data_IF_391533712912
#
_entry.id   IF_391533712912
#
_cell.length_a   1.000
_cell.length_b   1.000
_cell.length_c   1.000
_cell.angle_alpha   90.00
_cell.angle_beta   90.00
_cell.angle_gamma   90.00
#
_symmetry.space_group_name_H-M   'P 1'
#
loop_
_entity.id
_entity.type
_entity.pdbx_description
1 polymer ?
#
# COMPACT_ATOMS: atom_id res chain seq x y z
N UNK A 1 21.74 -15.45 -52.15
CA UNK A 1 20.24 -15.81 -53.33
C UNK A 1 19.10 -15.09 -52.25
N UNK A 2 18.71 -14.30 -52.62
CA UNK A 2 18.10 -13.67 -54.66
C UNK A 2 17.64 -12.41 -53.97
N UNK A 3 17.80 -11.44 -54.93
CA UNK A 3 17.49 -10.75 -55.90
C UNK A 3 16.49 -10.53 -56.13
N UNK A 4 15.67 -8.82 -56.19
CA UNK A 4 15.32 -8.18 -57.85
C UNK A 4 14.18 -7.24 -56.98
N UNK A 5 14.38 -6.30 -57.13
CA UNK A 5 14.66 -5.34 -58.75
C UNK A 5 14.27 -4.05 -59.06
N UNK A 6 14.66 -2.97 -59.38
CA UNK A 6 14.28 -1.47 -59.96
C UNK A 6 13.40 -1.75 -61.56
N UNK A 7 12.64 -1.02 -61.47
CA UNK A 7 13.34 -0.09 -62.42
C UNK A 7 12.92 1.22 -62.50
N UNK A 8 13.56 1.90 -63.03
CA UNK A 8 13.81 3.05 -63.98
C UNK A 8 13.18 4.11 -64.63
N UNK A 9 13.66 5.11 -64.78
CA UNK A 9 13.68 6.28 -66.15
C UNK A 9 13.93 7.42 -66.28
N UNK A 10 15.10 7.78 -67.32
CA UNK A 10 15.76 8.95 -67.60
C UNK A 10 15.34 9.40 -68.75
N UNK A 11 15.99 11.04 -69.09
CA UNK A 11 15.98 11.47 -69.97
C UNK A 11 14.64 12.57 -70.01
N UNK A 12 14.56 14.13 -70.41
CA UNK A 12 16.14 15.06 -70.98
C UNK A 12 15.24 15.86 -71.56
N UNK A 13 15.54 17.16 -71.79
CA UNK A 13 15.58 18.20 -72.69
C UNK A 13 15.32 19.55 -72.52
N UNK A 14 15.67 20.41 -71.75
CA UNK A 14 15.60 22.04 -72.28
C UNK A 14 15.81 22.69 -73.77
N UNK A 15 15.29 23.41 -73.99
CA UNK A 15 15.77 24.38 -74.89
C UNK A 15 14.38 25.80 -75.30
N UNK A 16 14.70 26.78 -74.89
CA UNK A 16 15.21 27.93 -75.92
C UNK A 16 14.03 28.68 -76.43
N UNK A 17 13.61 29.87 -75.55
CA UNK A 17 13.33 30.99 -77.02
C UNK A 17 14.00 32.37 -76.02
N UNK A 18 15.01 32.94 -77.07
CA UNK A 18 15.40 34.46 -77.35
C UNK A 18 14.60 35.39 -77.68
N UNK A 19 14.73 36.44 -77.11
CA UNK A 19 14.82 38.29 -77.98
C UNK A 19 14.98 39.11 -77.13
N UNK A 20 16.39 39.65 -77.32
CA UNK A 20 16.26 41.43 -76.87
C UNK A 20 16.86 41.46 -78.21
N UNK A 21 17.10 43.06 -79.12
CA UNK A 21 16.95 44.10 -77.92
C UNK A 21 16.28 45.48 -78.47
N UNK A 22 16.77 46.51 -77.88
CA UNK A 22 17.20 48.02 -78.65
C UNK A 22 16.34 48.82 -77.69
N UNK A 23 17.73 49.64 -76.37
CA UNK A 23 18.05 51.34 -76.73
C UNK A 23 17.36 51.94 -78.12
N UNK A 24 16.93 53.05 -77.69
CA UNK A 24 18.00 54.42 -76.96
C UNK A 24 16.92 55.72 -76.69
N UNK A 25 17.40 56.17 -75.65
CA UNK A 25 17.22 58.09 -75.77
C UNK A 25 15.97 58.61 -76.02
N UNK A 26 15.47 59.33 -74.71
CA UNK A 26 14.53 60.90 -75.14
C UNK A 26 14.92 61.19 -73.52
N UNK A 27 15.47 63.03 -73.61
CA UNK A 27 15.61 63.64 -73.20
C UNK A 27 14.38 64.47 -71.71
N UNK A 28 14.90 64.23 -70.67
CA UNK A 28 13.78 65.33 -70.24
C UNK A 28 14.00 66.87 -69.41
N UNK A 29 13.06 67.35 -69.64
CA UNK A 29 13.22 68.82 -69.00
C UNK A 29 12.21 69.91 -69.89
N UNK A 30 11.49 70.85 -69.29
CA UNK A 30 11.22 70.82 -68.20
C UNK A 30 9.58 72.09 -68.50
N UNK A 31 8.81 71.31 -67.01
CA UNK A 31 7.44 72.95 -67.11
C UNK A 31 6.92 73.64 -67.88
N UNK A 32 5.15 73.51 -68.00
CA UNK A 32 4.22 73.82 -67.98
C UNK A 32 3.14 73.60 -67.85
N UNK A 33 2.53 73.83 -66.72
CA UNK A 33 0.77 73.09 -66.08
C UNK A 33 -0.01 74.42 -67.01
N UNK A 34 -1.11 74.08 -67.23
CA UNK A 34 -2.42 74.67 -66.69
C UNK A 34 -3.63 73.50 -66.36
N UNK A 35 -4.92 73.96 -66.38
CA UNK A 35 -5.61 74.06 -64.67
C UNK A 35 -6.32 72.95 -64.83
N UNK A 36 -7.31 72.30 -64.13
CA UNK A 36 -7.53 70.94 -63.64
C UNK A 36 -8.98 70.83 -64.85
N UNK A 37 -8.52 69.70 -65.36
CA UNK A 37 -10.19 69.41 -65.96
C UNK A 37 -10.38 67.76 -65.77
N UNK A 38 -11.98 67.62 -65.18
CA UNK A 38 -12.19 66.78 -64.06
C UNK A 38 -11.88 65.43 -64.65
N UNK A 39 -11.37 64.82 -63.44
CA UNK A 39 -10.90 63.19 -63.45
C UNK A 39 -12.57 62.53 -62.95
N UNK A 40 -12.96 61.45 -63.94
CA UNK A 40 -14.16 60.45 -63.62
C UNK A 40 -13.15 59.16 -62.71
N UNK A 41 -14.19 59.28 -61.63
CA UNK A 41 -14.26 58.28 -60.67
C UNK A 41 -12.90 57.60 -60.40
N UNK A 42 -13.03 57.63 -58.87
CA UNK A 42 -12.26 56.62 -58.14
C UNK A 42 -12.73 55.30 -58.27
N UNK A 43 -11.61 54.25 -58.57
CA UNK A 43 -12.45 52.69 -58.57
C UNK A 43 -11.92 52.60 -56.89
N UNK A 44 -12.88 52.32 -56.60
CA UNK A 44 -12.82 51.24 -55.13
C UNK A 44 -11.83 50.21 -55.10
N UNK A 45 -10.38 50.38 -54.76
CA UNK A 45 -9.33 49.17 -54.71
C UNK A 45 -9.93 48.57 -53.45
N UNK A 46 -10.67 47.54 -54.08
CA UNK A 46 -11.21 46.21 -52.44
C UNK A 46 -9.41 46.17 -52.02
N UNK A 47 -10.29 46.28 -50.33
CA UNK A 47 -9.44 46.01 -49.30
C UNK A 47 -9.21 44.45 -49.03
N UNK A 48 -8.42 43.62 -49.78
CA UNK A 48 -7.96 42.59 -49.41
C UNK A 48 -7.65 41.98 -48.41
N UNK A 49 -9.05 41.52 -47.39
CA UNK A 49 -9.10 40.95 -46.17
C UNK A 49 -7.85 39.74 -46.39
N UNK A 50 -6.93 40.35 -45.85
CA UNK A 50 -5.53 39.00 -45.62
C UNK A 50 -5.83 38.09 -44.62
N UNK A 51 -6.32 37.08 -45.52
CA UNK A 51 -6.36 35.49 -44.65
C UNK A 51 -5.30 34.97 -43.40
N UNK A 52 -5.34 35.54 -42.21
CA UNK A 52 -4.16 35.03 -41.74
C UNK A 52 -4.43 33.54 -40.63
N UNK A 53 -4.46 32.36 -40.88
CA UNK A 53 -5.23 31.21 -40.47
C UNK A 53 -3.98 30.65 -39.05
N UNK A 54 -3.69 31.27 -38.60
CA UNK A 54 -2.49 30.98 -37.62
C UNK A 54 -2.51 32.17 -36.34
N UNK A 55 -2.27 31.56 -34.91
CA UNK A 55 -2.41 31.96 -33.53
C UNK A 55 -1.43 33.27 -33.53
N UNK A 56 -2.13 33.79 -32.69
CA UNK A 56 -1.01 35.38 -32.80
C UNK A 56 -0.35 35.09 -31.01
N UNK A 57 0.59 35.77 -30.56
CA UNK A 57 1.54 36.27 -29.59
C UNK A 57 1.38 34.93 -28.41
N UNK A 58 2.34 33.97 -29.41
CA UNK A 58 2.70 32.82 -28.40
C UNK A 58 3.48 33.54 -27.75
N UNK A 59 3.79 33.44 -26.35
CA UNK A 59 4.34 33.17 -25.35
C UNK A 59 5.14 31.95 -24.31
N UNK A 60 5.78 31.47 -23.98
CA UNK A 60 6.28 30.40 -23.48
C UNK A 60 7.07 31.18 -22.14
N UNK A 61 6.68 30.44 -21.17
CA UNK A 61 7.21 30.50 -19.38
C UNK A 61 7.66 28.94 -19.10
N UNK A 62 8.24 29.42 -18.50
CA UNK A 62 9.13 27.72 -17.84
C UNK A 62 8.70 28.33 -16.38
N UNK A 63 8.80 26.99 -16.02
CA UNK A 63 8.17 26.66 -14.28
C UNK A 63 8.81 24.69 -14.16
N UNK A 64 10.24 24.78 -14.33
CA UNK A 64 10.73 23.62 -14.14
C UNK A 64 9.74 23.04 -13.01
N UNK A 65 9.13 21.62 -13.74
CA UNK A 65 9.44 20.68 -15.25
C UNK A 65 8.25 20.96 -16.13
N UNK A 66 7.61 22.35 -15.69
CA UNK A 66 6.37 23.01 -16.66
C UNK A 66 6.66 23.97 -17.50
N UNK A 67 6.16 23.69 -18.65
CA UNK A 67 6.04 24.91 -19.74
C UNK A 67 4.63 25.23 -19.57
N UNK A 68 4.61 26.39 -19.86
CA UNK A 68 3.39 27.07 -19.83
C UNK A 68 3.41 27.83 -21.46
N UNK A 69 2.61 27.61 -22.50
CA UNK A 69 1.88 28.01 -23.65
C UNK A 69 0.88 28.78 -23.48
N UNK A 70 0.96 30.34 -23.72
CA UNK A 70 -0.10 30.99 -24.03
C UNK A 70 -0.47 31.79 -25.14
N UNK A 71 -1.28 32.10 -26.08
CA UNK A 71 -1.08 32.20 -27.46
C UNK A 71 -2.63 33.12 -27.24
N UNK A 72 -2.86 33.82 -28.61
CA UNK A 72 -4.37 34.27 -28.73
C UNK A 72 -4.85 34.10 -29.96
N UNK A 73 -5.72 33.58 -30.59
CA UNK A 73 -6.54 32.60 -31.27
C UNK A 73 -6.41 33.67 -32.65
N UNK A 74 -6.96 32.90 -33.70
CA UNK A 74 -6.93 33.76 -35.47
C UNK A 74 -8.43 34.04 -35.34
N UNK A 75 -8.42 35.21 -35.57
CA UNK A 75 -9.91 35.94 -35.48
C UNK A 75 -10.68 35.13 -37.31
N UNK A 76 -9.62 34.64 -38.47
CA UNK A 76 -9.62 34.41 -39.60
C UNK A 76 -10.81 32.70 -39.06
N UNK A 77 -10.57 31.77 -37.58
CA UNK A 77 -10.97 30.73 -37.66
C UNK A 77 -12.02 30.91 -36.71
N UNK A 78 -12.92 31.28 -36.60
CA UNK A 78 -13.47 31.17 -35.51
C UNK A 78 -13.91 29.58 -34.40
N UNK A 79 -14.04 28.99 -35.55
CA UNK A 79 -14.26 27.85 -35.18
C UNK A 79 -13.22 26.61 -35.33
N UNK A 80 -12.15 27.23 -35.37
CA UNK A 80 -10.47 26.35 -35.29
C UNK A 80 -10.44 25.62 -34.35
N UNK A 81 -9.43 24.51 -34.52
CA UNK A 81 -8.56 23.95 -33.36
C UNK A 81 -7.27 24.16 -33.38
N UNK A 82 -6.83 23.78 -32.40
CA UNK A 82 -5.01 24.00 -32.71
C UNK A 82 -4.26 22.96 -32.44
N UNK A 83 -3.42 22.66 -33.26
CA UNK A 83 -2.10 21.45 -32.81
C UNK A 83 -1.02 21.96 -32.53
N UNK A 84 -0.91 21.62 -30.82
CA UNK A 84 0.70 22.08 -30.39
C UNK A 84 1.56 21.10 -30.53
N UNK A 85 2.71 21.48 -31.22
CA UNK A 85 3.64 20.64 -31.49
C UNK A 85 5.19 21.21 -30.71
N UNK A 86 5.79 19.26 -30.60
CA UNK A 86 6.96 19.97 -29.50
C UNK A 86 8.22 19.10 -30.93
N UNK A 87 9.46 19.70 -30.55
CA UNK A 87 10.50 19.47 -31.05
C UNK A 87 11.25 19.74 -30.62
N UNK A 88 13.30 19.10 -30.67
CA UNK A 88 14.21 19.32 -29.63
C UNK A 88 14.75 20.13 -30.82
N UNK A 89 14.64 20.40 -32.16
CA UNK A 89 15.56 21.78 -33.13
C UNK A 89 14.01 22.76 -32.92
N UNK A 90 15.14 23.53 -33.61
CA UNK A 90 13.32 25.10 -33.98
C UNK A 90 12.60 24.00 -35.04
N UNK A 91 11.52 24.59 -35.09
CA UNK A 91 10.40 24.13 -35.95
C UNK A 91 10.33 24.68 -37.42
N UNK A 92 10.90 24.33 -38.69
CA UNK A 92 10.42 25.20 -39.52
C UNK A 92 9.67 24.08 -40.83
N UNK A 93 9.44 24.80 -41.78
CA UNK A 93 8.91 23.92 -43.09
C UNK A 93 9.85 22.05 -43.10
N UNK A 94 11.18 22.23 -43.05
CA UNK A 94 11.23 21.45 -43.40
C UNK A 94 11.66 20.33 -41.79
N UNK A 95 11.75 20.94 -40.79
CA UNK A 95 11.47 20.06 -39.79
C UNK A 95 10.40 19.67 -39.02
N UNK A 96 9.41 20.77 -39.26
CA UNK A 96 7.90 19.98 -39.10
C UNK A 96 7.72 18.48 -38.85
N UNK A 97 7.92 17.94 -39.86
CA UNK A 97 7.57 16.20 -40.25
C UNK A 97 8.14 15.21 -38.82
N UNK A 98 9.06 15.80 -38.38
CA UNK A 98 9.81 15.51 -37.03
C UNK A 98 9.20 15.43 -36.12
N UNK A 99 8.47 16.91 -36.02
CA UNK A 99 8.06 17.24 -34.83
C UNK A 99 6.75 16.50 -34.36
N UNK A 100 6.70 16.03 -32.77
CA UNK A 100 5.95 15.45 -31.77
C UNK A 100 4.57 16.62 -31.71
N UNK A 101 3.69 15.90 -32.37
CA UNK A 101 2.10 16.49 -31.93
C UNK A 101 1.97 16.05 -30.33
N UNK A 102 1.93 16.91 -29.38
CA UNK A 102 1.64 17.12 -27.47
C UNK A 102 -0.02 17.01 -27.11
N UNK A 103 -0.22 18.18 -28.04
CA UNK A 103 -1.88 18.61 -27.86
C UNK A 103 -2.81 19.04 -28.33
N UNK A 104 -3.78 18.85 -28.35
CA UNK A 104 -5.11 19.59 -29.59
C UNK A 104 -5.70 19.92 -28.82
N UNK A 105 -5.95 21.72 -29.26
CA UNK A 105 -6.73 22.33 -27.84
C UNK A 105 -8.04 22.74 -29.00
N UNK A 106 -9.27 23.12 -28.70
CA UNK A 106 -10.04 23.29 -29.02
C UNK A 106 -10.16 25.11 -28.95
N UNK A 107 -11.13 25.53 -30.29
CA UNK A 107 -10.90 27.03 -30.46
C UNK A 107 -11.49 27.69 -28.80
N UNK A 108 -11.35 29.01 -28.61
CA UNK A 108 -11.57 29.40 -27.63
C UNK A 108 -10.30 28.98 -26.27
N UNK A 109 -9.50 27.89 -26.22
CA UNK A 109 -8.19 27.86 -25.37
C UNK A 109 -6.97 28.29 -25.81
N UNK A 110 -7.01 29.26 -24.78
CA UNK A 110 -5.67 30.02 -25.58
C UNK A 110 -4.69 29.69 -24.72
N UNK A 111 -4.68 28.32 -23.39
CA UNK A 111 -3.50 28.13 -22.86
C UNK A 111 -3.27 26.62 -22.54
N UNK A 112 -1.84 26.07 -23.16
CA UNK A 112 -1.66 24.68 -22.48
C UNK A 112 -0.25 24.45 -21.27
N UNK A 113 -0.26 23.75 -21.04
CA UNK A 113 0.50 23.16 -20.32
C UNK A 113 1.26 22.16 -20.76
N UNK A 114 2.69 21.84 -20.65
CA UNK A 114 3.64 20.94 -21.31
C UNK A 114 4.40 20.60 -20.21
N UNK A 115 4.45 19.09 -19.97
CA UNK A 115 5.57 18.56 -19.01
C UNK A 115 6.61 17.47 -19.70
N UNK A 116 7.75 18.36 -20.39
CA UNK A 116 8.39 17.22 -21.29
C UNK A 116 9.53 15.99 -20.17
N UNK A 117 9.40 14.68 -21.07
CA UNK A 117 9.47 13.34 -20.24
C UNK A 117 11.70 13.42 -20.03
N UNK A 118 12.10 14.42 -20.28
CA UNK A 118 13.62 14.37 -20.37
C UNK A 118 13.73 15.77 -20.30
N UNK A 119 14.72 16.09 -19.85
CA UNK A 119 15.69 17.55 -19.28
C UNK A 119 16.62 17.65 -20.88
N UNK A 120 16.01 19.11 -21.36
CA UNK A 120 16.22 19.25 -22.63
C UNK A 120 16.09 20.85 -23.03
N UNK A 121 16.38 21.32 -24.41
CA UNK A 121 15.66 22.12 -25.26
C UNK A 121 14.93 21.89 -25.86
N UNK A 122 13.56 22.50 -26.03
CA UNK A 122 12.57 22.12 -26.74
C UNK A 122 11.93 23.70 -27.52
N UNK A 123 11.32 23.63 -28.36
CA UNK A 123 11.00 24.03 -29.36
C UNK A 123 9.16 23.65 -29.60
N UNK A 124 8.23 24.79 -29.18
CA UNK A 124 6.93 24.64 -29.57
C UNK A 124 6.79 25.76 -31.02
N UNK A 125 5.31 25.22 -31.62
CA UNK A 125 5.08 25.45 -32.80
C UNK A 125 3.65 25.32 -32.39
N UNK A 126 2.70 26.37 -32.78
CA UNK A 126 1.22 26.21 -32.49
C UNK A 126 0.46 26.59 -33.94
N UNK A 127 0.01 25.06 -34.66
CA UNK A 127 -0.59 25.27 -36.21
C UNK A 127 -2.30 24.85 -35.96
N UNK A 128 -2.58 26.21 -36.90
CA UNK A 128 -4.17 26.12 -36.48
C UNK A 128 -4.66 24.97 -37.63
N UNK A 129 -5.98 24.32 -37.11
CA UNK A 129 -6.55 23.87 -38.02
C UNK A 129 -8.05 24.03 -37.71
N UNK A 130 -8.47 23.92 -39.84
CA UNK A 130 -9.60 24.44 -40.29
C UNK A 130 -10.86 23.20 -39.73
N UNK A 131 -11.99 23.65 -40.49
CA UNK A 131 -13.18 22.80 -39.91
C UNK A 131 -13.29 21.42 -40.28
N UNK A 132 -12.43 20.99 -41.65
CA UNK A 132 -12.56 19.93 -42.33
C UNK A 132 -11.28 19.41 -41.95
N UNK A 133 -10.30 19.28 -40.31
CA UNK A 133 -9.21 18.83 -40.15
C UNK A 133 -7.98 19.43 -40.80
N UNK A 134 -7.95 20.15 -42.33
CA UNK A 134 -6.71 20.17 -42.81
C UNK A 134 -6.04 21.25 -42.06
N UNK A 135 -4.50 20.52 -41.75
CA UNK A 135 -3.92 21.88 -40.91
C UNK A 135 -3.31 22.91 -41.81
N UNK A 136 -2.77 24.37 -41.48
CA UNK A 136 -2.11 25.19 -42.08
C UNK A 136 -0.79 25.46 -41.61
N UNK A 137 0.10 24.29 -41.78
CA UNK A 137 1.39 24.64 -41.55
C UNK A 137 2.23 25.81 -41.93
N UNK A 138 1.58 26.94 -41.90
CA UNK A 138 2.44 28.45 -41.38
C UNK A 138 3.13 28.47 -40.24
N UNK A 139 4.35 28.67 -40.98
CA UNK A 139 5.77 29.11 -39.74
C UNK A 139 5.92 30.50 -39.16
N UNK A 140 5.25 31.58 -38.53
CA UNK A 140 6.05 32.64 -38.23
C UNK A 140 6.59 33.13 -36.69
N UNK A 141 7.25 33.13 -36.92
CA UNK A 141 9.02 33.76 -36.23
C UNK A 141 7.74 34.48 -35.17
N UNK A 142 8.36 34.00 -33.66
CA UNK A 142 7.10 35.14 -32.63
C UNK A 142 5.76 35.27 -32.52
N UNK A 143 5.14 34.62 -33.73
CA UNK A 143 3.61 34.37 -33.51
C UNK A 143 2.81 33.04 -33.39
N UNK A 144 3.51 31.73 -33.60
CA UNK A 144 2.95 30.76 -33.30
C UNK A 144 4.26 30.19 -33.72
N UNK A 145 5.56 30.04 -33.68
CA UNK A 145 6.54 29.19 -33.36
C UNK A 145 7.70 30.23 -32.21
N UNK A 146 8.18 29.13 -31.29
CA UNK A 146 9.22 29.53 -30.72
C UNK A 146 10.71 29.43 -31.63
N UNK A 147 11.20 30.76 -31.60
CA UNK A 147 12.93 30.75 -32.16
C UNK A 147 13.92 30.19 -31.34
N UNK A 148 14.10 29.93 -30.23
CA UNK A 148 14.58 30.24 -29.46
C UNK A 148 14.11 28.73 -28.74
N UNK A 149 15.10 28.28 -27.81
CA UNK A 149 15.08 27.03 -27.19
C UNK A 149 14.39 27.09 -25.56
N UNK A 150 13.11 26.63 -24.89
CA UNK A 150 12.70 26.25 -24.25
C UNK A 150 13.32 25.29 -23.02
N UNK A 151 14.68 25.53 -22.24
CA UNK A 151 15.24 24.67 -21.24
C UNK A 151 14.06 24.91 -20.36
N UNK A 152 14.17 23.31 -20.09
CA UNK A 152 14.01 22.25 -18.81
C UNK A 152 15.53 21.96 -18.27
N UNK A 153 15.24 22.19 -16.90
CA UNK A 153 17.00 21.94 -15.94
C UNK A 153 16.49 20.74 -15.31
N UNK A 154 15.91 20.70 -14.54
CA UNK A 154 14.90 19.59 -13.93
C UNK A 154 13.88 18.91 -14.45
N UNK A 155 14.03 17.43 -14.17
CA UNK A 155 12.46 16.58 -13.90
C UNK A 155 12.10 16.49 -12.30
N UNK A 156 10.76 16.42 -11.78
CA UNK A 156 10.52 16.06 -10.91
C UNK A 156 10.77 14.38 -10.60
N UNK A 157 12.04 15.27 -9.61
CA UNK A 157 12.58 13.53 -9.03
C UNK A 157 11.25 12.86 -8.28
N UNK A 158 11.38 11.73 -8.32
CA UNK A 158 10.35 10.83 -7.42
C UNK A 158 9.94 11.28 -6.13
N UNK A 159 11.39 11.65 -5.48
CA UNK A 159 11.06 12.90 -3.76
C UNK A 159 10.85 13.82 -4.60
N UNK A 160 10.26 14.72 -5.68
CA UNK A 160 9.69 15.71 -5.85
C UNK A 160 8.07 15.38 -5.84
N UNK A 161 7.90 14.00 -6.66
CA UNK A 161 6.86 13.60 -6.67
C UNK A 161 5.81 12.87 -5.28
N UNK A 162 6.86 13.05 -4.86
CA UNK A 162 6.29 12.03 -3.15
C UNK A 162 5.75 12.57 -2.39
N UNK A 163 4.47 12.14 -1.63
CA UNK A 163 3.47 12.38 -0.75
C UNK A 163 4.37 12.54 0.89
N UNK A 164 4.95 14.13 1.38
CA UNK A 164 4.98 14.09 2.40
C UNK A 164 4.25 13.82 3.54
N UNK A 165 4.24 13.12 4.64
CA UNK A 165 3.72 13.11 6.16
C UNK A 165 3.79 14.68 6.65
N UNK A 166 2.78 14.96 7.19
CA UNK A 166 2.87 16.17 8.36
C UNK A 166 2.11 15.64 9.35
N UNK A 167 2.60 16.63 10.67
CA UNK A 167 1.70 16.67 11.95
C UNK A 167 0.79 14.91 11.84
N UNK A 168 1.88 13.61 12.43
CA UNK A 168 1.19 12.77 12.67
C UNK A 168 1.33 12.24 13.93
N UNK A 169 0.25 12.12 14.29
CA UNK A 169 -0.31 12.36 15.87
C UNK A 169 -1.17 11.27 16.03
N UNK A 170 -0.95 9.73 17.28
CA UNK A 170 -1.87 8.72 17.73
C UNK A 170 -2.51 9.42 19.02
N UNK A 171 -3.62 8.67 19.11
CA UNK A 171 -4.51 8.76 20.56
C UNK A 171 -5.02 7.28 20.36
N UNK A 172 -4.69 6.83 21.64
CA UNK A 172 -5.71 5.74 22.06
C UNK A 172 -6.76 6.12 22.02
N UNK A 173 -7.81 5.18 21.74
CA UNK A 173 -8.99 5.86 21.92
C UNK A 173 -10.45 4.16 22.20
N UNK A 174 -10.42 4.28 23.38
CA UNK A 174 -11.47 2.90 24.00
C UNK A 174 -10.24 1.73 23.83
N UNK A 175 -10.48 0.53 22.48
CA UNK A 175 -9.80 -0.44 22.28
C UNK A 175 -9.22 -0.14 21.11
N UNK A 176 -8.60 1.07 20.57
CA UNK A 176 -8.24 1.13 19.35
C UNK A 176 -7.09 2.44 19.31
N UNK A 177 -5.91 2.54 18.55
CA UNK A 177 -5.29 3.94 18.03
C UNK A 177 -5.38 4.46 17.08
N UNK A 178 -6.58 5.51 17.04
CA UNK A 178 -6.32 6.41 15.85
C UNK A 178 -5.07 7.06 15.55
N UNK A 179 -4.88 7.08 14.33
CA UNK A 179 -4.09 7.80 13.64
C UNK A 179 -4.34 8.92 12.94
N UNK A 180 -3.72 10.27 12.93
CA UNK A 180 -4.40 11.53 12.19
C UNK A 180 -3.12 11.95 11.56
N UNK A 181 -3.04 12.23 10.61
CA UNK A 181 -1.64 13.19 9.56
C UNK A 181 -2.64 14.28 8.54
N UNK A 182 -1.42 14.27 8.02
CA UNK A 182 -1.22 15.56 7.13
C UNK A 182 -0.80 15.04 5.82
N UNK A 183 -1.00 14.51 4.47
CA UNK A 183 -0.25 14.78 3.41
C UNK A 183 -0.12 15.66 2.76
N UNK A 184 0.81 16.23 2.01
CA UNK A 184 1.66 17.28 1.27
C UNK A 184 0.84 16.72 -0.11
N UNK A 185 0.55 15.84 -0.60
CA UNK A 185 -0.12 15.91 -1.96
C UNK A 185 -0.96 14.19 -1.66
N UNK A 186 -2.22 14.62 -2.78
CA UNK A 186 -3.26 13.02 -3.09
C UNK A 186 -2.38 12.43 -4.06
N UNK A 187 -3.34 11.27 -4.22
CA UNK A 187 -3.17 10.70 -5.40
C UNK A 187 -1.90 9.61 -5.55
N UNK A 188 -0.91 9.30 -4.39
CA UNK A 188 -0.29 8.46 -3.91
C UNK A 188 -0.75 7.12 -2.86
N UNK A 189 0.32 6.45 -2.51
CA UNK A 189 0.05 5.52 -2.01
C UNK A 189 0.92 5.56 -0.59
N UNK A 190 0.65 5.55 0.88
CA UNK A 190 1.37 5.48 2.12
C UNK A 190 1.41 4.72 2.71
N UNK A 191 2.48 4.05 3.05
CA UNK A 191 2.44 2.69 3.90
C UNK A 191 2.49 3.53 5.37
N UNK A 192 1.75 2.54 6.54
CA UNK A 192 2.15 2.56 7.67
C UNK A 192 2.58 1.60 8.08
N UNK A 193 3.93 2.08 8.90
CA UNK A 193 4.53 1.45 9.59
C UNK A 193 3.87 1.23 11.65
N UNK A 194 3.62 0.33 12.47
CA UNK A 194 4.54 0.10 13.75
C UNK A 194 5.47 -0.57 14.29
N UNK A 195 6.20 -0.27 15.15
CA UNK A 195 7.57 -0.79 15.81
C UNK A 195 7.08 -0.85 17.16
N UNK A 196 7.91 -1.26 18.15
CA UNK A 196 8.14 -1.72 19.45
C UNK A 196 9.45 -0.81 19.82
N UNK A 197 10.22 -0.51 19.10
CA UNK A 197 11.11 0.83 19.27
C UNK A 197 11.41 2.15 18.22
N UNK A 198 11.92 3.16 18.86
CA UNK A 198 11.90 4.40 18.26
C UNK A 198 12.22 4.42 17.18
N UNK A 199 11.47 4.96 15.71
CA UNK A 199 12.12 5.08 14.26
C UNK A 199 12.88 6.26 13.91
N UNK A 200 14.00 5.92 14.31
CA UNK A 200 15.60 7.40 14.59
C UNK A 200 15.78 7.36 13.22
N UNK A 201 16.58 5.94 12.24
CA UNK A 201 16.79 6.07 11.04
C UNK A 201 15.75 5.05 9.87
N UNK A 202 16.12 5.13 8.77
CA UNK A 202 15.88 4.21 7.89
C UNK A 202 15.83 2.70 7.78
N UNK A 203 17.09 2.21 8.67
CA UNK A 203 17.35 0.52 8.47
C UNK A 203 15.88 -0.16 9.87
N UNK A 204 15.70 1.51 10.47
CA UNK A 204 14.67 0.85 11.33
C UNK A 204 13.27 0.37 11.23
N UNK A 205 13.34 0.45 9.92
CA UNK A 205 11.54 0.20 9.08
C UNK A 205 12.22 -1.16 8.77
N UNK A 206 13.12 -1.71 8.92
CA UNK A 206 13.55 -3.17 8.76
C UNK A 206 13.02 -4.26 9.81
N UNK A 207 12.80 -3.31 11.43
CA UNK A 207 12.33 -3.82 12.32
C UNK A 207 10.74 -3.90 12.71
N UNK A 208 10.88 -2.49 11.82
CA UNK A 208 8.77 -2.56 12.10
C UNK A 208 8.08 -3.59 11.11
N UNK A 209 6.48 -3.48 11.90
CA UNK A 209 5.53 -4.50 10.76
C UNK A 209 4.92 -3.10 10.13
N UNK A 210 4.52 -3.69 8.51
CA UNK A 210 3.94 -2.62 7.86
C UNK A 210 2.44 -3.21 8.37
N UNK A 211 2.11 -2.31 8.42
CA UNK A 211 0.36 -2.44 9.16
C UNK A 211 -0.39 -2.86 7.38
N UNK A 212 -0.71 -1.68 7.11
CA UNK A 212 -1.43 -1.32 5.60
C UNK A 212 -0.75 -0.37 4.52
N UNK A 213 -1.28 -0.52 3.33
CA UNK A 213 -1.13 0.67 2.38
C UNK A 213 -2.26 1.10 2.11
N UNK A 214 -1.85 2.67 2.28
CA UNK A 214 -3.31 3.62 2.04
C UNK A 214 -3.10 4.75 1.14
N UNK A 215 -4.45 5.05 0.53
CA UNK A 215 -4.37 5.94 -0.20
C UNK A 215 -4.10 7.39 0.63
N UNK A 216 -2.87 8.60 -0.31
CA UNK A 216 -2.84 9.51 0.60
C UNK A 216 -4.54 10.76 0.38
N UNK A 217 -5.19 10.06 0.02
CA UNK A 217 -6.53 11.01 0.60
C UNK A 217 -7.01 11.00 1.90
N UNK A 218 -6.97 9.76 2.39
CA UNK A 218 -6.90 9.74 3.44
C UNK A 218 -6.31 9.81 4.72
N UNK A 219 -7.08 10.68 5.50
CA UNK A 219 -6.12 11.26 7.12
C UNK A 219 -6.48 10.98 8.30
N UNK A 220 -6.93 9.90 8.09
CA UNK A 220 -7.30 9.37 9.66
C UNK A 220 -6.97 7.65 9.58
N UNK A 221 -6.51 6.98 10.43
CA UNK A 221 -5.84 5.18 10.10
C UNK A 221 -6.52 5.00 11.74
N UNK A 222 -6.96 3.86 11.87
CA UNK A 222 -7.24 2.92 12.62
C UNK A 222 -6.12 1.88 12.81
N UNK A 223 -5.71 1.87 13.90
CA UNK A 223 -4.65 0.38 14.44
C UNK A 223 -5.37 -0.25 15.84
N UNK A 224 -5.51 -1.64 15.50
CA UNK A 224 -6.26 -2.55 16.96
C UNK A 224 -5.01 -3.30 17.59
N UNK A 225 -4.04 -1.97 18.35
CA UNK A 225 -3.52 -2.51 18.74
C UNK A 225 -3.18 -3.36 20.41
N UNK A 226 -2.21 -4.34 20.40
CA UNK A 226 -2.58 -5.16 21.79
C UNK A 226 -2.55 -3.87 22.92
N UNK A 227 -3.41 -4.08 24.18
CA UNK A 227 -3.61 -3.06 25.28
C UNK A 227 -2.29 -3.55 25.52
N UNK A 228 -1.40 -3.05 26.72
CA UNK A 228 -0.42 -2.77 27.75
C UNK A 228 0.86 -2.83 26.98
N UNK A 229 0.99 -2.59 25.51
CA UNK A 229 2.28 -2.63 24.42
C UNK A 229 2.01 -1.22 24.16
N UNK A 230 3.45 -0.42 24.48
CA UNK A 230 3.71 0.71 23.46
C UNK A 230 4.58 0.77 22.52
N UNK A 231 3.98 1.86 21.81
CA UNK A 231 4.17 1.59 20.01
C UNK A 231 4.43 2.56 19.28
N UNK A 232 5.41 2.54 18.34
CA UNK A 232 6.05 4.07 17.75
C UNK A 232 5.38 3.48 16.06
N UNK A 233 4.74 4.62 16.10
CA UNK A 233 4.05 4.53 14.65
C UNK A 233 4.79 5.86 13.34
N UNK A 234 5.20 5.55 12.10
CA UNK A 234 5.64 6.05 10.96
C UNK A 234 4.51 5.80 9.27
N UNK A 235 4.21 7.06 8.80
CA UNK A 235 3.90 6.87 7.56
C UNK A 235 4.59 7.68 6.44
N UNK A 236 4.88 6.86 5.73
CA UNK A 236 5.69 7.48 4.77
C UNK A 236 5.01 7.00 3.10
N UNK A 237 5.72 7.71 2.21
CA UNK A 237 5.01 7.21 0.79
C UNK A 237 5.49 5.51 0.38
N UNK A 238 5.25 4.97 -0.05
CA UNK A 238 5.42 3.73 -0.54
C UNK A 238 6.31 3.51 -1.25
N UNK A 239 6.53 4.56 -2.41
CA UNK A 239 7.75 4.34 -3.50
C UNK A 239 8.78 4.97 -2.58
N UNK A 240 8.98 5.76 -1.98
CA UNK A 240 9.91 6.55 -1.37
C UNK A 240 10.73 4.95 -0.54
N UNK A 241 9.61 4.48 0.32
CA UNK A 241 10.33 3.02 1.02
C UNK A 241 10.91 2.16 0.32
N UNK A 242 10.26 1.51 -0.74
CA UNK A 242 10.78 0.92 -1.49
C UNK A 242 11.66 0.99 -2.53
N UNK A 243 12.51 2.58 -2.85
CA UNK A 243 13.29 2.91 -3.68
C UNK A 243 14.60 3.11 -2.25
N UNK A 244 14.23 2.60 -0.80
CA UNK A 244 15.25 3.27 0.23
C UNK A 244 15.91 4.70 0.48
N UNK A 245 14.84 5.64 -0.03
CA UNK A 245 15.07 7.08 0.00
C UNK A 245 14.35 7.72 0.42
N UNK A 246 13.63 7.00 1.93
CA UNK A 246 12.40 7.92 2.70
C UNK A 246 13.14 8.66 3.96
N UNK A 247 12.99 9.81 4.15
CA UNK A 247 13.28 10.85 5.16
C UNK A 247 12.50 10.49 6.41
N UNK A 248 13.49 10.46 7.52
CA UNK A 248 12.72 10.12 8.84
C UNK A 248 12.47 11.50 9.63
N UNK A 249 11.48 12.00 10.19
CA UNK A 249 11.32 13.12 10.73
C UNK A 249 10.43 12.92 12.09
N UNK A 250 11.08 12.80 13.15
CA UNK A 250 10.65 12.53 13.95
C UNK A 250 9.46 14.35 14.15
N UNK A 251 8.35 13.58 14.92
CA UNK A 251 7.28 14.81 15.45
C UNK A 251 6.64 15.04 13.70
N UNK A 252 6.79 14.72 12.72
CA UNK A 252 5.99 15.06 11.47
C UNK A 252 5.83 13.67 10.72
N UNK A 253 6.56 12.88 10.03
CA UNK A 253 5.88 11.52 9.54
C UNK A 253 6.12 10.23 10.58
N UNK A 254 7.02 10.11 12.04
CA UNK A 254 7.07 9.35 12.87
C UNK A 254 6.99 10.24 14.79
N UNK A 255 6.09 9.17 15.32
CA UNK A 255 6.04 9.59 16.83
C UNK A 255 7.41 9.23 17.58
N UNK A 256 7.52 10.84 17.88
CA UNK A 256 8.47 10.56 19.06
C UNK A 256 8.00 10.02 20.90
N UNK A 257 7.05 10.12 20.89
CA UNK A 257 6.58 9.45 22.12
C UNK A 257 5.66 8.22 22.16
N UNK A 258 6.22 6.79 22.33
CA UNK A 258 5.19 5.76 22.23
C UNK A 258 3.78 5.99 22.80
N UNK A 259 2.76 5.22 21.90
CA UNK A 259 1.25 5.24 22.01
C UNK A 259 0.92 4.14 22.99
N UNK A 260 0.28 4.12 23.77
CA UNK A 260 -0.48 2.90 24.42
C UNK A 260 -1.50 2.70 24.93
N UNK A 261 -1.94 2.04 24.32
CA UNK A 261 -3.71 1.79 24.87
C UNK A 261 -3.94 0.80 26.46
N UNK A 262 -4.23 1.80 27.25
CA UNK A 262 -4.31 0.97 28.67
C UNK A 262 -4.73 -0.46 28.77
N UNK A 263 -4.43 -1.17 29.81
CA UNK A 263 -5.26 -2.67 30.18
C UNK A 263 -6.14 -2.11 30.95
N UNK A 264 -7.50 -2.36 30.28
CA UNK A 264 -8.76 -1.81 31.01
C UNK A 264 -9.21 -2.29 31.95
N UNK A 265 -9.54 -1.88 32.83
CA UNK A 265 -9.90 -2.65 34.40
C UNK A 265 -11.36 -3.24 34.00
N UNK A 266 -11.70 -3.86 32.61
CA UNK A 266 -11.78 -5.48 32.63
C UNK A 266 -10.95 -6.35 33.72
N UNK A 267 -11.25 -6.03 34.58
CA UNK A 267 -10.78 -7.15 35.54
C UNK A 267 -10.40 -8.05 35.09
N UNK A 268 -9.42 -9.16 35.30
CA UNK A 268 -8.94 -10.22 34.64
C UNK A 268 -10.23 -11.66 34.50
N UNK A 269 -9.95 -12.32 33.63
CA UNK A 269 -10.63 -13.14 34.08
C UNK A 269 -10.20 -13.81 34.81
N UNK A 270 -9.35 -13.43 35.94
CA UNK A 270 -9.92 -13.77 37.56
C UNK A 270 -11.55 -14.35 36.94
N UNK A 271 -11.60 -15.83 36.89
CA UNK A 271 -12.93 -16.49 37.54
C UNK A 271 -13.71 -15.85 38.13
N UNK A 272 -14.39 -15.07 38.00
CA UNK A 272 -15.34 -14.93 38.21
C UNK A 272 -16.18 -16.16 38.65
N UNK A 273 -15.68 -17.52 38.70
CA UNK A 273 -17.15 -18.23 39.16
C UNK A 273 -17.62 -17.40 40.25
N UNK A 274 -18.87 -16.65 38.98
CA UNK A 274 -20.07 -16.44 39.27
C UNK A 274 -20.94 -17.27 40.43
N UNK A 275 -20.69 -17.34 41.69
CA UNK A 275 -21.44 -18.24 42.03
C UNK A 275 -22.22 -19.31 41.84
N UNK A 276 -21.71 -20.73 41.18
CA UNK A 276 -23.05 -21.27 40.42
C UNK A 276 -24.48 -21.14 40.57
N UNK A 277 -25.13 -20.49 39.78
CA UNK A 277 -26.56 -20.44 40.23
C UNK A 277 -26.97 -21.50 41.22
N UNK A 278 -27.24 -21.22 42.00
CA UNK A 278 -27.31 -21.73 43.39
C UNK A 278 -28.05 -23.12 43.17
N UNK A 279 -28.02 -24.20 42.71
CA UNK A 279 -28.56 -25.27 42.21
C UNK A 279 -29.48 -25.79 42.96
N UNK A 280 -30.65 -25.86 42.57
CA UNK A 280 -31.36 -26.27 43.68
C UNK A 280 -31.16 -27.73 43.97
N UNK A 281 -30.44 -28.73 43.54
CA UNK A 281 -30.02 -29.33 44.64
C UNK A 281 -28.51 -29.77 43.68
N UNK A 282 -27.34 -29.93 44.55
CA UNK A 282 -26.06 -30.55 44.19
C UNK A 282 -25.94 -30.98 43.26
N UNK A 283 -24.78 -31.39 42.75
CA UNK A 283 -24.78 -32.94 41.69
C UNK A 283 -25.06 -34.02 42.85
N UNK A 284 -25.11 -34.88 42.01
CA UNK A 284 -25.06 -35.97 43.16
C UNK A 284 -23.86 -36.30 43.27
N UNK A 285 -23.26 -35.66 44.75
CA UNK A 285 -21.74 -36.21 44.99
C UNK A 285 -21.38 -37.58 44.95
N UNK A 286 -20.28 -37.88 44.57
CA UNK A 286 -19.79 -39.11 44.36
C UNK A 286 -19.91 -39.35 45.63
N UNK A 287 -20.43 -39.57 46.78
CA UNK A 287 -20.99 -40.75 48.02
C UNK A 287 -19.74 -41.38 47.74
N UNK A 288 -18.28 -41.01 47.98
CA UNK A 288 -17.10 -41.86 48.41
C UNK A 288 -17.55 -41.80 50.32
N UNK A 289 -17.96 -43.75 50.62
CA UNK A 289 -18.51 -43.53 51.83
C UNK A 289 -17.58 -43.42 52.74
N UNK A 290 -17.53 -41.49 53.55
CA UNK A 290 -16.76 -41.78 54.93
C UNK A 290 -17.55 -42.41 55.93
N UNK A 291 -17.24 -43.40 56.26
CA UNK A 291 -17.35 -43.86 57.59
C UNK A 291 -16.93 -43.25 59.04
N UNK A 292 -17.28 -42.15 59.91
CA UNK A 292 -16.90 -41.51 61.02
C UNK A 292 -16.99 -42.49 61.82
N UNK A 293 -15.52 -43.02 62.59
CA UNK A 293 -15.05 -43.95 63.87
C UNK A 293 -16.08 -43.27 64.75
N UNK A 294 -16.74 -43.70 65.57
CA UNK A 294 -17.47 -42.64 67.07
C UNK A 294 -15.86 -42.45 68.10
N UNK A 295 -15.45 -41.32 68.22
CA UNK A 295 -14.47 -40.61 69.79
C UNK A 295 -13.04 -40.39 68.63
N UNK A 296 -13.49 -40.37 67.34
CA UNK A 296 -11.88 -40.06 66.47
C UNK A 296 -12.28 -38.93 65.44
N UNK A 297 -11.17 -37.77 65.74
CA UNK A 297 -11.34 -36.76 64.52
C UNK A 297 -10.76 -37.14 63.14
N UNK A 298 -10.60 -38.56 63.19
CA UNK A 298 -10.05 -38.61 61.87
C UNK A 298 -11.45 -39.09 60.81
N UNK A 299 -11.36 -38.43 59.26
CA UNK A 299 -12.27 -39.37 58.48
C UNK A 299 -11.24 -40.25 58.12
N UNK A 300 -11.67 -41.06 58.24
CA UNK A 300 -11.41 -42.45 57.05
C UNK A 300 -11.81 -41.98 55.81
N UNK A 301 -11.37 -41.73 54.78
CA UNK A 301 -11.58 -41.67 53.42
C UNK A 301 -11.79 -42.69 52.60
N UNK A 302 -13.21 -43.75 52.57
CA UNK A 302 -12.98 -45.31 51.73
C UNK A 302 -11.77 -44.97 51.09
N UNK A 303 -10.72 -45.18 50.91
CA UNK A 303 -9.31 -45.10 50.16
C UNK A 303 -10.50 -45.95 48.79
N UNK A 304 -9.84 -45.81 47.50
CA UNK A 304 -10.00 -46.24 46.35
C UNK A 304 -10.06 -47.95 46.38
N UNK A 305 -10.86 -48.92 46.14
CA UNK A 305 -10.93 -50.03 46.66
C UNK A 305 -9.42 -50.39 46.11
N UNK A 306 -9.03 -50.29 47.47
CA UNK A 306 -7.44 -50.56 47.36
C UNK A 306 -6.88 -50.73 46.09
N UNK A 307 -6.02 -49.55 46.22
CA UNK A 307 -4.10 -49.65 45.31
C UNK A 307 -3.92 -50.72 46.23
N UNK A 308 -3.43 -51.85 45.51
CA UNK A 308 -3.29 -53.05 46.79
C UNK A 308 -1.88 -52.49 46.89
N UNK A 309 -1.99 -53.04 48.23
CA UNK A 309 -0.10 -53.33 48.25
C UNK A 309 0.21 -53.38 47.32
N UNK A 310 2.07 -52.73 46.77
CA UNK A 310 2.34 -53.34 45.51
C UNK A 310 2.88 -55.19 46.00
N UNK A 311 2.10 -56.17 45.22
CA UNK A 311 2.17 -57.47 45.58
C UNK A 311 3.35 -57.99 44.68
N UNK A 312 4.46 -58.05 44.81
CA UNK A 312 5.58 -58.89 43.97
C UNK A 312 4.80 -59.87 43.23
N UNK A 313 4.82 -59.74 41.78
CA UNK A 313 4.13 -60.99 41.26
C UNK A 313 4.90 -62.12 41.18
N UNK A 314 3.95 -63.02 41.30
CA UNK A 314 4.32 -64.11 40.94
C UNK A 314 5.30 -64.55 39.68
N UNK A 315 6.57 -65.43 39.90
CA UNK A 315 7.36 -65.09 38.77
C UNK A 315 6.66 -65.50 36.88
N UNK A 316 5.71 -66.73 37.45
CA UNK A 316 4.81 -67.47 36.35
C UNK A 316 4.20 -66.17 35.59
N UNK A 317 3.54 -65.11 36.38
CA UNK A 317 2.41 -63.94 36.29
C UNK A 317 3.46 -63.14 35.92
N UNK A 318 4.55 -62.78 36.23
CA UNK A 318 5.77 -61.71 35.73
C UNK A 318 5.90 -62.00 33.89
N UNK A 319 6.26 -63.57 33.72
CA UNK A 319 6.83 -64.04 32.61
C UNK A 319 5.61 -63.79 31.03
N UNK A 320 4.44 -64.13 31.66
CA UNK A 320 3.17 -64.04 31.01
C UNK A 320 2.43 -62.58 30.92
N UNK A 321 3.01 -61.59 31.92
CA UNK A 321 2.69 -60.22 31.48
C UNK A 321 3.90 -59.91 30.69
N UNK A 322 5.25 -59.76 31.30
CA UNK A 322 6.40 -59.68 29.96
C UNK A 322 5.93 -59.97 28.53
N UNK A 323 5.59 -61.22 28.81
CA UNK A 323 5.38 -61.71 26.87
C UNK A 323 3.63 -60.47 26.51
N UNK A 324 2.46 -60.36 27.32
CA UNK A 324 1.75 -59.32 27.31
C UNK A 324 2.14 -58.13 26.80
N UNK A 325 3.22 -57.54 27.48
CA UNK A 325 3.37 -56.01 27.11
C UNK A 325 4.92 -55.89 26.13
N UNK A 326 5.21 -57.04 25.77
CA UNK A 326 6.35 -56.95 24.91
C UNK A 326 5.34 -57.05 22.81
N UNK A 327 4.12 -57.43 23.53
CA UNK A 327 3.52 -57.09 21.86
C UNK A 327 2.56 -56.03 22.34
N UNK A 328 2.66 -55.28 23.66
CA UNK A 328 1.72 -54.25 23.77
C UNK A 328 2.55 -52.88 22.54
N UNK A 329 1.69 -51.66 21.95
CA UNK A 329 2.23 -50.42 21.75
C UNK A 329 2.28 -49.68 22.94
N UNK A 330 3.98 -49.35 22.71
CA UNK A 330 4.65 -48.70 23.73
C UNK A 330 3.91 -47.51 23.54
N UNK A 331 3.04 -46.43 24.09
CA UNK A 331 2.26 -45.43 24.28
C UNK A 331 3.58 -44.36 23.71
N UNK A 332 3.93 -44.06 22.68
CA UNK A 332 5.03 -42.42 22.69
C UNK A 332 4.41 -41.55 23.80
N UNK A 333 5.37 -41.03 24.20
CA UNK A 333 5.25 -39.86 24.78
C UNK A 333 4.90 -38.58 23.72
N UNK A 334 3.66 -38.13 24.16
CA UNK A 334 3.16 -36.96 23.86
C UNK A 334 3.63 -35.98 23.45
N UNK A 335 4.34 -35.73 22.09
CA UNK A 335 5.42 -34.76 21.78
C UNK A 335 4.67 -33.42 21.00
N UNK A 336 3.61 -33.02 21.19
CA UNK A 336 3.40 -32.30 19.56
C UNK A 336 3.88 -31.62 19.29
N UNK A 337 3.77 -30.90 17.89
CA UNK A 337 4.44 -29.95 17.05
C UNK A 337 3.54 -28.52 17.05
N UNK A 338 4.61 -27.33 17.46
CA UNK A 338 3.58 -26.80 17.79
C UNK A 338 2.92 -26.11 16.14
N UNK A 339 1.30 -25.81 16.29
CA UNK A 339 0.01 -25.81 15.37
C UNK A 339 -0.03 -24.61 15.29
N UNK A 340 0.10 -23.51 14.10
CA UNK A 340 -1.03 -22.67 13.24
C UNK A 340 -2.03 -23.12 12.43
N UNK A 341 -2.76 -22.29 12.40
CA UNK A 341 -4.19 -22.71 11.69
C UNK A 341 -4.50 -21.80 10.60
N UNK A 342 -5.11 -22.02 9.75
CA UNK A 342 -5.04 -21.65 8.20
C UNK A 342 -5.64 -20.01 8.66
N UNK A 343 -6.48 -19.36 9.13
CA UNK A 343 -6.58 -18.34 9.46
C UNK A 343 -5.55 -17.14 9.28
N UNK A 344 -4.29 -17.52 10.23
CA UNK A 344 -3.47 -16.68 10.88
C UNK A 344 -2.07 -16.32 9.62
N UNK A 345 -2.40 -17.28 8.17
CA UNK A 345 -1.66 -17.35 6.98
C UNK A 345 -2.19 -16.48 5.95
N UNK A 346 -3.75 -15.70 6.44
CA UNK A 346 -4.66 -15.26 5.37
C UNK A 346 -4.27 -13.31 4.73
N UNK A 347 -3.43 -13.82 4.22
CA UNK A 347 -3.06 -11.63 4.20
C UNK A 347 -3.96 -11.16 4.19
N UNK A 348 -5.26 -11.41 3.72
CA UNK A 348 -6.78 -10.40 3.65
C UNK A 348 -7.03 -10.02 5.43
N UNK A 349 -6.55 -11.20 6.23
CA UNK A 349 -7.08 -10.39 8.17
C UNK A 349 -6.99 -9.33 8.01
N UNK A 350 -8.39 -8.55 8.51
CA UNK A 350 -8.49 -6.82 8.91
C UNK A 350 -8.43 -6.95 10.41
N UNK A 351 -7.97 -5.57 10.97
CA UNK A 351 -8.19 -5.01 12.34
C UNK A 351 -7.72 -6.28 13.36
N UNK A 352 -8.38 -6.85 14.22
CA UNK A 352 -8.15 -7.82 15.45
C UNK A 352 -7.56 -8.73 15.05
N UNK A 353 -7.71 -9.16 14.12
CA UNK A 353 -7.74 -10.70 13.27
C UNK A 353 -6.21 -10.75 12.47
N UNK A 354 -5.57 -9.49 11.84
CA UNK A 354 -4.79 -9.33 11.59
C UNK A 354 -3.65 -9.05 12.69
N UNK A 355 -4.17 -8.71 13.80
CA UNK A 355 -3.29 -8.24 14.63
C UNK A 355 -2.98 -9.58 15.33
N UNK A 356 -3.66 -10.71 15.79
CA UNK A 356 -3.51 -12.08 16.13
C UNK A 356 -2.55 -12.76 15.31
N UNK A 357 -2.86 -12.58 13.48
CA UNK A 357 -1.93 -12.87 13.07
C UNK A 357 0.17 -12.62 12.78
N UNK A 358 -0.48 -11.50 13.16
CA UNK A 358 1.29 -11.04 13.47
C UNK A 358 1.71 -11.51 14.69
N UNK A 359 1.20 -11.85 15.41
CA UNK A 359 1.60 -12.14 16.69
C UNK A 359 2.35 -13.75 16.77
N UNK A 360 1.31 -14.54 16.03
CA UNK A 360 1.22 -15.88 16.10
C UNK A 360 3.07 -15.81 14.86
N UNK A 361 2.15 -14.91 13.85
CA UNK A 361 3.90 -15.29 12.98
C UNK A 361 5.06 -14.28 13.16
N UNK A 362 5.15 -13.38 14.25
CA UNK A 362 6.14 -12.68 14.72
C UNK A 362 6.96 -13.13 15.89
N UNK A 363 6.19 -13.87 17.12
CA UNK A 363 6.82 -14.21 18.25
C UNK A 363 6.74 -15.74 18.24
N UNK A 364 5.44 -16.50 18.16
CA UNK A 364 4.76 -18.04 18.43
C UNK A 364 5.57 -18.81 17.55
N UNK A 365 5.51 -18.21 15.83
CA UNK A 365 6.86 -19.29 15.04
C UNK A 365 8.08 -19.10 15.28
N UNK A 366 8.75 -17.60 15.82
CA UNK A 366 9.77 -18.05 16.49
C UNK A 366 10.32 -18.88 17.75
N UNK A 367 9.19 -19.35 18.18
CA UNK A 367 9.55 -20.01 19.75
C UNK A 367 9.82 -19.37 20.91
N UNK A 368 9.57 -18.09 20.82
CA UNK A 368 9.19 -17.01 21.97
C UNK A 368 7.30 -17.08 22.80
N UNK A 369 7.50 -18.15 23.36
CA UNK A 369 6.03 -18.49 24.17
C UNK A 369 6.01 -17.76 25.38
N UNK A 370 6.67 -17.26 26.15
CA UNK A 370 6.86 -16.22 27.54
C UNK A 370 6.02 -14.96 26.71
N UNK A 371 6.55 -14.61 25.98
CA UNK A 371 6.56 -13.48 25.04
C UNK A 371 4.81 -13.71 24.25
N UNK A 372 4.91 -14.59 23.54
CA UNK A 372 3.13 -15.08 23.40
C UNK A 372 2.27 -14.84 24.27
N UNK A 373 2.90 -15.56 25.51
CA UNK A 373 1.81 -15.66 26.49
C UNK A 373 1.35 -14.58 26.50
N UNK A 374 2.19 -13.19 27.09
CA UNK A 374 1.81 -11.87 27.96
C UNK A 374 0.97 -11.12 26.77
N UNK A 375 1.29 -11.36 25.02
CA UNK A 375 0.41 -10.72 23.99
C UNK A 375 -0.92 -11.16 24.09
N UNK A 376 -1.27 -12.53 24.08
CA UNK A 376 -2.12 -13.04 23.88
C UNK A 376 -3.06 -13.15 24.71
N UNK A 377 -2.34 -12.74 26.22
CA UNK A 377 -3.15 -12.33 27.54
C UNK A 377 -4.07 -11.04 27.29
N UNK A 378 -3.36 -9.96 26.76
CA UNK A 378 -3.99 -8.55 26.59
C UNK A 378 -4.86 -8.32 25.29
N UNK A 379 -4.46 -9.51 24.35
CA UNK A 379 -5.69 -9.40 23.42
C UNK A 379 -7.10 -9.88 24.07
N UNK A 380 -6.50 -10.81 24.81
CA UNK A 380 -8.23 -10.97 25.32
C UNK A 380 -9.33 -10.18 26.10
N UNK A 381 -8.25 -8.94 26.49
CA UNK A 381 -9.19 -7.89 27.04
C UNK A 381 -9.76 -7.16 26.30
N UNK A 382 -9.42 -7.35 24.88
CA UNK A 382 -10.15 -6.87 23.96
C UNK A 382 -11.77 -7.10 23.48
N UNK A 383 -12.81 -6.80 22.93
CA UNK A 383 -13.95 -7.56 22.71
C UNK A 383 -13.96 -8.05 21.05
N UNK A 384 -13.23 -9.53 21.27
CA UNK A 384 -13.28 -10.67 20.37
C UNK A 384 -14.65 -11.22 19.82
N UNK A 385 -14.45 -11.39 18.76
CA UNK A 385 -15.82 -12.34 18.14
C UNK A 385 -15.54 -13.84 19.25
N UNK A 386 -16.63 -14.61 19.18
CA UNK A 386 -16.61 -15.67 19.49
C UNK A 386 -15.53 -17.03 19.19
N UNK A 387 -15.38 -16.86 17.60
CA UNK A 387 -14.51 -17.69 16.85
C UNK A 387 -12.76 -17.13 17.12
N UNK A 388 -12.66 -15.95 17.08
CA UNK A 388 -11.39 -15.45 17.18
C UNK A 388 -11.22 -15.68 18.83
N UNK A 389 -12.11 -15.44 19.61
CA UNK A 389 -11.38 -15.91 20.94
C UNK A 389 -11.16 -17.26 21.41
N UNK A 390 -11.63 -17.99 20.62
CA UNK A 390 -11.54 -19.47 20.43
C UNK A 390 -9.94 -20.02 20.26
N UNK A 391 -9.78 -19.32 19.29
CA UNK A 391 -8.18 -19.28 18.34
C UNK A 391 -7.48 -18.80 19.08
N UNK A 392 -7.23 -17.55 19.38
CA UNK A 392 -6.42 -16.76 20.69
C UNK A 392 -5.93 -17.72 21.71
N UNK A 393 -7.13 -18.32 22.70
CA UNK A 393 -7.38 -19.48 23.83
C UNK A 393 -6.35 -20.87 23.39
N UNK A 394 -6.70 -21.15 22.28
CA UNK A 394 -5.99 -22.22 21.46
C UNK A 394 -4.45 -22.13 21.14
N UNK A 395 -4.31 -20.68 20.90
CA UNK A 395 -2.38 -20.58 20.98
C UNK A 395 -1.93 -20.00 22.54
N UNK A 396 -2.98 -20.09 23.41
CA UNK A 396 -2.67 -19.54 24.34
C UNK A 396 -2.34 -20.55 25.16
N UNK A 397 -3.05 -22.18 24.92
CA UNK A 397 -3.11 -23.59 25.57
C UNK A 397 -1.67 -23.62 24.69
N UNK A 398 -1.40 -23.54 23.74
CA UNK A 398 -0.23 -23.88 23.01
C UNK A 398 1.27 -23.51 23.49
N UNK A 399 1.13 -21.97 23.90
CA UNK A 399 2.20 -21.49 24.07
C UNK A 399 2.73 -21.89 25.87
N UNK A 400 0.99 -21.78 26.42
CA UNK A 400 1.43 -22.20 27.83
C UNK A 400 2.00 -24.13 27.79
N UNK A 401 1.74 -24.74 27.12
CA UNK A 401 2.37 -26.12 27.04
C UNK A 401 3.74 -26.44 26.79
N UNK A 402 4.34 -25.24 25.88
CA UNK A 402 5.61 -24.75 25.57
C UNK A 402 6.73 -24.44 27.15
N UNK A 403 5.75 -23.34 27.54
CA UNK A 403 6.44 -22.84 28.75
C UNK A 403 6.49 -23.91 30.17
N UNK A 404 6.38 -24.69 29.81
CA UNK A 404 6.12 -25.85 30.71
C UNK A 404 4.65 -25.97 31.63
N UNK A 405 4.09 -25.25 31.19
CA UNK A 405 2.65 -24.87 32.41
C UNK A 405 1.43 -25.16 31.80
N UNK A 406 0.99 -26.69 32.16
CA UNK A 406 0.49 -27.62 31.77
C UNK A 406 -0.47 -27.39 32.33
N UNK A 407 -1.01 -27.41 33.62
CA UNK A 407 -2.46 -27.19 34.02
C UNK A 407 -3.05 -25.66 33.35
N UNK A 408 -2.74 -24.58 33.80
CA UNK A 408 -2.79 -23.06 32.21
C UNK A 408 -3.56 -24.00 31.23
N UNK A 409 -2.59 -24.73 30.66
CA UNK A 409 -2.73 -25.02 29.01
C UNK A 409 -3.92 -25.92 29.08
N UNK A 410 -4.01 -26.96 30.09
CA UNK A 410 -5.55 -27.85 29.65
C UNK A 410 -6.39 -27.16 30.23
N UNK A 411 -6.63 -25.97 30.83
CA UNK A 411 -7.99 -25.11 31.13
C UNK A 411 -8.24 -23.87 30.09
N UNK A 412 -7.06 -23.54 29.66
CA UNK A 412 -7.30 -22.79 28.28
C UNK A 412 -8.02 -23.49 26.84
N UNK A 413 -7.18 -24.64 26.43
CA UNK A 413 -7.89 -25.81 25.37
C UNK A 413 -9.09 -26.15 25.79
N UNK A 414 -9.64 -26.49 27.03
CA UNK A 414 -11.12 -26.16 27.69
C UNK A 414 -12.42 -25.55 26.56
N UNK A 415 -11.62 -24.18 27.08
CA UNK A 415 -12.09 -22.89 26.72
C UNK A 415 -12.18 -22.96 25.39
N UNK A 416 -11.14 -23.07 24.51
CA UNK A 416 -10.66 -23.02 23.27
C UNK A 416 -12.16 -24.44 22.16
N UNK A 417 -12.32 -25.57 23.51
CA UNK A 417 -13.46 -26.18 22.95
C UNK A 417 -14.47 -26.35 22.40
N UNK A 418 -15.11 -24.80 23.02
CA UNK A 418 -16.47 -24.26 22.84
C UNK A 418 -16.64 -23.84 21.56
N UNK A 419 -16.22 -24.07 20.61
CA UNK A 419 -16.39 -23.78 19.30
C UNK A 419 -15.96 -24.91 18.14
N UNK A 420 -15.67 -24.50 16.91
CA UNK A 420 -15.45 -24.75 15.68
C UNK A 420 -13.71 -25.85 15.97
N UNK A 421 -13.07 -25.49 17.10
CA UNK A 421 -11.68 -25.82 17.16
C UNK A 421 -11.87 -27.05 17.72
N UNK A 422 -12.79 -27.78 18.40
CA UNK A 422 -12.90 -29.30 18.61
C UNK A 422 -11.91 -30.10 18.18
N UNK A 423 -12.22 -30.13 17.08
CA UNK A 423 -11.20 -31.12 16.38
C UNK A 423 -9.90 -30.88 16.68
N UNK A 424 -9.33 -29.52 16.45
CA UNK A 424 -7.69 -29.03 16.24
C UNK A 424 -7.26 -29.41 18.00
N UNK A 425 -8.11 -29.18 19.54
CA UNK A 425 -7.91 -29.18 20.30
C UNK A 425 -7.62 -30.54 21.09
N UNK A 426 -8.77 -31.72 20.82
CA UNK A 426 -8.91 -32.80 21.15
C UNK A 426 -7.34 -33.92 21.68
N UNK A 427 -6.34 -33.58 20.22
CA UNK A 427 -5.06 -34.16 20.93
C UNK A 427 -4.60 -33.63 22.02
N UNK A 428 -4.45 -32.38 21.57
CA UNK A 428 -4.19 -31.50 23.30
C UNK A 428 -4.24 -32.26 24.11
N UNK A 429 -5.66 -32.06 24.59
CA UNK A 429 -6.59 -32.53 25.68
C UNK A 429 -6.17 -33.95 25.99
N UNK A 430 -5.91 -34.81 24.99
CA UNK A 430 -6.12 -35.79 25.67
C UNK A 430 -4.29 -36.20 25.86
N UNK A 431 -3.24 -35.89 24.75
CA UNK A 431 -2.16 -36.00 25.26
C UNK A 431 -1.55 -35.32 26.42
N UNK A 432 -1.85 -34.41 27.01
CA UNK A 432 -2.26 -34.15 28.24
C UNK A 432 -2.50 -34.63 29.59
N UNK A 433 -3.80 -35.24 29.05
CA UNK A 433 -4.03 -36.12 30.51
C UNK A 433 -3.37 -37.45 30.64
N UNK A 434 -3.02 -38.11 29.33
CA UNK A 434 -1.95 -39.31 28.96
C UNK A 434 -0.67 -39.13 29.95
N UNK A 435 0.04 -38.32 29.77
CA UNK A 435 1.12 -38.27 30.20
C UNK A 435 0.95 -37.41 31.92
N UNK A 436 -0.11 -37.38 32.30
CA UNK A 436 -0.31 -37.01 33.49
C UNK A 436 -0.51 -38.57 34.55
N UNK A 437 -1.48 -39.01 33.54
CA UNK A 437 -1.40 -40.82 34.59
C UNK A 437 -0.02 -41.62 34.29
N UNK A 438 1.18 -40.90 33.57
CA UNK A 438 1.97 -41.95 33.79
C UNK A 438 3.03 -41.21 35.01
N UNK A 439 2.97 -39.63 35.13
CA UNK A 439 3.69 -39.49 36.38
C UNK A 439 3.54 -40.05 37.64
N UNK A 440 1.99 -40.05 37.83
CA UNK A 440 1.31 -40.51 39.37
C UNK A 440 2.21 -41.67 38.95
N UNK A 441 2.54 -42.74 38.29
CA UNK A 441 3.08 -44.13 38.10
C UNK A 441 4.19 -44.07 38.20
N UNK A 442 5.35 -43.22 38.64
CA UNK A 442 6.62 -43.25 38.30
C UNK A 442 7.22 -42.44 39.93
N UNK A 443 6.26 -42.15 41.05
CA UNK A 443 6.16 -41.56 42.18
C UNK A 443 5.87 -42.67 43.43
N UNK A 444 5.59 -44.23 43.33
CA UNK A 444 4.91 -44.85 44.08
C UNK A 444 5.91 -45.97 43.41
#
# INVERSE_FOLDING_TARGET
MNRRRAPFFLISSVIVAMAAPALLAGDTRPGENPPPAEAPARTEEARQEVFAPFVSRLRVAVRDPQIRLTWRDSRDLPDGSYRIYRHTREITPDTFAGARLVHTAPGGVETYLDTPPEVGSYFYAVVAVGREGQEYPVFVPFRNKTIRPVRISRLDTEEDRAARVYDLVARPQDAVVVLRFSPSRGERELAVYRSLEPLLEQSDLAGATLLERIDSNTRRFVDHAIPGVAYYYGIFDTSLVERGTVEIVPGANVLTEAVQISLGERASPQLRLTSPPKRPAPLPMLELSSQAVPGSHRLIVRELPHQGRPQELNPETERILARLLEGAPREEPFSPKPRILPPERDPTAEGTERTVAQVITGHFERGDYAGTTKLLKNLLELPLSQDLEARVRFYLGQSLYFDGRREPAFAEFLLASRGDLSQEVRPWTEGILRRRAFQGRAEL
#
